data_IF_188506595208
#
_entry.id   IF_188506595208
#
_cell.length_a   1.000
_cell.length_b   1.000
_cell.length_c   1.000
_cell.angle_alpha   90.00
_cell.angle_beta   90.00
_cell.angle_gamma   90.00
#
_symmetry.space_group_name_H-M   'P 1'
#
loop_
_entity.id
_entity.type
_entity.pdbx_description
1 polymer ?
#
# COMPACT_ATOMS: atom_id res chain seq x y z
N UNK A 1 7.23 -16.14 -5.44
CA UNK A 1 6.31 -15.00 -6.02
C UNK A 1 7.64 -14.25 -6.32
N UNK A 2 7.91 -13.37 -7.14
CA UNK A 2 8.45 -12.46 -7.44
C UNK A 2 8.44 -10.82 -6.73
N UNK A 3 9.68 -10.28 -6.06
CA UNK A 3 9.78 -9.20 -6.02
C UNK A 3 7.96 -8.22 -6.80
N UNK A 4 8.65 -7.65 -7.65
CA UNK A 4 7.69 -7.06 -9.00
C UNK A 4 6.39 -7.33 -8.75
N UNK A 5 6.31 -8.68 -8.95
CA UNK A 5 4.64 -9.04 -8.66
C UNK A 5 3.70 -9.02 -7.53
N UNK A 6 4.88 -8.82 -6.63
CA UNK A 6 4.14 -8.60 -5.12
C UNK A 6 4.35 -7.46 -4.77
N UNK A 7 4.77 -6.39 -5.45
CA UNK A 7 4.51 -5.05 -5.62
C UNK A 7 3.45 -4.12 -6.55
N UNK A 8 3.48 -5.19 -7.17
CA UNK A 8 2.32 -4.40 -8.35
C UNK A 8 0.95 -4.72 -7.99
N UNK A 9 0.30 -6.18 -7.30
CA UNK A 9 -0.30 -6.32 -6.63
C UNK A 9 -0.63 -5.28 -4.99
N UNK A 10 0.43 -4.95 -4.55
CA UNK A 10 -0.13 -4.29 -2.97
C UNK A 10 -0.28 -2.57 -3.61
N UNK A 11 0.82 -2.06 -4.72
CA UNK A 11 0.25 -1.00 -5.58
C UNK A 11 -1.12 -0.70 -6.15
N UNK A 12 -1.79 -1.78 -6.81
CA UNK A 12 -3.46 -1.95 -7.16
C UNK A 12 -4.50 -1.66 -6.08
N UNK A 13 -3.59 -2.37 -4.54
CA UNK A 13 -4.64 -2.52 -3.44
C UNK A 13 -4.66 -0.90 -2.56
N UNK A 14 -3.26 -0.21 -3.13
CA UNK A 14 -3.13 0.90 -2.74
C UNK A 14 -4.30 1.98 -3.45
N UNK A 15 -3.34 1.64 -4.89
CA UNK A 15 -4.48 2.85 -6.12
C UNK A 15 -6.20 2.51 -5.91
N UNK A 16 -6.48 1.50 -5.47
CA UNK A 16 -7.87 0.90 -5.32
C UNK A 16 -8.47 2.13 -3.84
N UNK A 17 -7.95 1.66 -3.08
CA UNK A 17 -8.15 1.97 -1.45
C UNK A 17 -7.84 3.56 -1.88
N UNK A 18 -7.06 4.68 -2.71
CA UNK A 18 -7.66 5.90 -2.71
C UNK A 18 -8.54 5.96 -3.46
N UNK A 19 -8.61 5.33 -4.44
CA UNK A 19 -10.40 5.64 -4.90
C UNK A 19 -11.32 6.00 -3.99
N UNK A 20 -11.31 4.80 -3.37
CA UNK A 20 -12.25 4.44 -2.14
C UNK A 20 -12.17 5.63 -1.03
N UNK A 21 -11.25 5.90 -0.65
CA UNK A 21 -10.84 6.59 0.28
C UNK A 21 -11.52 8.41 -0.32
N UNK A 22 -11.05 9.03 -1.35
CA UNK A 22 -11.60 9.94 -1.96
C UNK A 22 -13.34 10.03 -2.32
N UNK A 23 -13.96 9.10 -2.30
CA UNK A 23 -15.17 9.36 -2.12
C UNK A 23 -16.19 9.30 -0.89
N UNK A 24 -15.87 8.13 -0.25
CA UNK A 24 -16.30 7.69 1.28
C UNK A 24 -16.01 8.92 2.63
N UNK A 25 -14.58 9.37 2.47
CA UNK A 25 -14.41 10.29 3.64
C UNK A 25 -14.59 11.74 2.78
N UNK A 26 -14.70 12.80 4.43
CA UNK A 26 -14.69 14.14 4.53
C UNK A 26 -13.19 14.43 3.92
N UNK A 27 -13.36 15.81 3.06
CA UNK A 27 -11.85 16.28 2.93
C UNK A 27 -10.80 16.59 3.61
N UNK A 28 -11.52 16.92 5.09
CA UNK A 28 -10.63 16.66 6.02
C UNK A 28 -10.06 16.05 6.75
N UNK A 29 -10.65 14.80 6.15
CA UNK A 29 -10.14 13.34 6.48
C UNK A 29 -9.10 12.45 5.36
N UNK A 30 -9.05 13.24 4.61
CA UNK A 30 -8.38 12.49 3.04
C UNK A 30 -6.74 12.61 3.64
N UNK A 31 -6.26 13.80 3.69
CA UNK A 31 -5.22 13.68 4.16
C UNK A 31 -4.48 12.66 5.03
N UNK A 32 -5.10 12.59 6.29
CA UNK A 32 -4.82 11.73 6.95
C UNK A 32 -5.01 10.33 7.02
N UNK A 33 -6.06 9.78 6.31
CA UNK A 33 -6.56 8.96 5.60
C UNK A 33 -5.30 7.97 4.80
N UNK A 34 -5.00 8.98 3.42
CA UNK A 34 -4.01 8.81 2.34
C UNK A 34 -2.53 8.69 3.04
N UNK A 35 -2.21 9.66 3.90
CA UNK A 35 -0.64 9.17 4.97
C UNK A 35 -0.83 7.75 5.63
N UNK A 36 -1.76 7.33 6.12
CA UNK A 36 -2.39 5.85 6.61
C UNK A 36 -1.94 4.85 5.98
N UNK A 37 -2.58 4.98 4.76
CA UNK A 37 -2.49 4.32 3.53
C UNK A 37 -1.03 4.61 2.97
N UNK A 38 -0.31 5.19 2.98
CA UNK A 38 0.90 5.37 2.64
C UNK A 38 1.85 4.67 3.14
N UNK A 39 1.63 4.57 4.56
CA UNK A 39 2.57 4.12 5.09
C UNK A 39 2.40 2.80 5.39
N UNK A 40 0.93 2.59 5.74
CA UNK A 40 0.89 0.49 5.38
C UNK A 40 1.10 0.31 4.29
N UNK A 41 1.03 0.70 2.88
CA UNK A 41 2.04 0.59 2.26
C UNK A 41 3.47 0.09 1.94
N UNK A 42 4.48 1.18 2.41
CA UNK A 42 5.42 0.82 2.95
C UNK A 42 6.03 -0.10 3.77
N UNK A 43 4.59 -0.37 5.05
CA UNK A 43 4.99 -1.27 5.70
C UNK A 43 5.15 -2.51 5.29
N UNK A 44 3.83 -3.19 4.04
CA UNK A 44 3.89 -4.07 3.16
C UNK A 44 4.84 -4.49 2.24
N UNK A 45 5.79 -3.45 1.67
CA UNK A 45 6.89 -3.47 0.85
C UNK A 45 8.00 -3.89 1.64
N UNK A 46 8.06 -3.04 2.85
CA UNK A 46 9.78 -3.57 4.04
C UNK A 46 9.40 -5.03 4.04
N UNK A 47 8.07 -6.01 4.51
CA UNK A 47 7.81 -7.12 4.57
C UNK A 47 7.97 -7.81 3.68
N UNK A 48 7.67 -7.54 2.50
CA UNK A 48 7.45 -8.82 1.16
C UNK A 48 9.61 -8.41 0.93
N UNK A 49 10.18 -7.19 0.74
CA UNK A 49 11.99 -7.23 0.98
C UNK A 49 11.95 -8.15 1.68
N UNK A 50 12.10 -8.16 2.97
CA UNK A 50 12.41 -9.01 3.80
C UNK A 50 12.26 -10.61 3.62
N UNK A 51 11.07 -10.82 3.61
CA UNK A 51 10.81 -12.25 3.47
C UNK A 51 11.52 -12.78 1.83
N UNK A 52 11.47 -11.79 1.18
CA UNK A 52 12.51 -12.54 -0.44
C UNK A 52 14.09 -12.32 -0.07
N UNK A 53 14.64 -11.66 0.94
CA UNK A 53 16.33 -11.28 1.29
C UNK A 53 16.23 -12.99 1.97
N UNK A 54 15.66 -13.51 2.62
CA UNK A 54 15.39 -14.39 3.45
C UNK A 54 15.31 -16.02 2.61
N UNK A 55 14.63 -15.93 1.48
CA UNK A 55 14.66 -17.02 0.31
C UNK A 55 15.65 -17.02 -0.59
N UNK A 56 17.03 -16.12 -0.68
CA UNK A 56 17.82 -16.32 -1.23
C UNK A 56 18.61 -16.24 -0.59
#
# INVERSE_FOLDING_TARGET
>A
MTFKKAFNIGYFVLLLSFFVVYFLLPVDQLFTAMMILTLLFGVYQFVIFKKLKEQK
#
